data_IF_999562493637
#
_entry.id   IF_999562493637
#
_cell.length_a   1.000
_cell.length_b   1.000
_cell.length_c   1.000
_cell.angle_alpha   90.00
_cell.angle_beta   90.00
_cell.angle_gamma   90.00
#
_symmetry.space_group_name_H-M   'P 1'
#
loop_
_entity.id
_entity.type
_entity.pdbx_description
1 polymer ?
#
# COMPACT_ATOMS: atom_id res chain seq x y z
N UNK A 1 20.53 -46.25 31.68
CA UNK A 1 21.91 -45.41 31.84
C UNK A 1 21.50 -44.49 31.72
N UNK A 2 22.54 -43.41 32.69
CA UNK A 2 22.12 -41.94 32.89
C UNK A 2 23.46 -41.61 32.62
N UNK A 3 23.45 -40.16 31.67
CA UNK A 3 24.58 -39.66 31.47
C UNK A 3 25.26 -38.14 31.55
N UNK A 4 25.20 -37.87 32.92
CA UNK A 4 25.40 -36.42 33.16
C UNK A 4 26.77 -35.65 32.23
N UNK A 5 26.64 -34.90 31.87
CA UNK A 5 27.75 -34.25 30.76
C UNK A 5 27.83 -32.62 31.96
N UNK A 6 28.41 -32.35 33.03
CA UNK A 6 28.82 -31.25 33.58
C UNK A 6 29.82 -30.47 32.89
N UNK A 7 29.63 -29.48 32.13
CA UNK A 7 31.24 -29.09 31.28
C UNK A 7 30.98 -27.36 31.83
N UNK A 8 31.78 -26.97 33.31
CA UNK A 8 31.47 -25.53 33.41
C UNK A 8 33.14 -25.27 32.60
N UNK A 9 32.93 -23.90 32.26
CA UNK A 9 33.70 -23.04 31.58
C UNK A 9 34.60 -21.80 32.50
N UNK A 10 35.87 -21.26 32.69
CA UNK A 10 35.68 -20.18 33.19
C UNK A 10 35.47 -18.59 32.40
N UNK A 11 35.73 -17.47 33.32
CA UNK A 11 34.96 -16.06 32.85
C UNK A 11 36.06 -15.63 31.99
N UNK A 12 35.83 -14.85 30.90
CA UNK A 12 36.61 -13.70 30.24
C UNK A 12 35.54 -12.22 31.27
N UNK A 13 36.27 -11.25 31.71
CA UNK A 13 35.62 -10.09 32.12
C UNK A 13 36.20 -9.43 30.84
N UNK A 14 35.42 -9.38 29.70
CA UNK A 14 35.63 -8.44 29.00
C UNK A 14 35.52 -7.28 29.79
N UNK A 15 36.17 -5.98 30.06
CA UNK A 15 35.27 -4.78 30.69
C UNK A 15 35.62 -4.24 29.38
N UNK A 16 34.24 -3.85 28.54
CA UNK A 16 34.41 -2.60 27.16
C UNK A 16 34.44 -1.20 28.34
N UNK A 17 34.94 -0.71 27.60
CA UNK A 17 34.61 0.80 27.94
C UNK A 17 33.45 1.25 27.45
N UNK A 18 32.71 1.93 27.84
CA UNK A 18 31.22 2.42 27.33
C UNK A 18 31.62 4.20 27.59
N UNK A 19 32.26 4.19 26.34
CA UNK A 19 32.56 5.86 25.87
C UNK A 19 31.40 6.66 25.62
N UNK A 20 30.60 7.29 26.62
CA UNK A 20 29.79 8.52 26.88
C UNK A 20 30.22 9.41 26.15
N UNK A 21 29.51 9.26 24.15
CA UNK A 21 29.10 10.72 23.95
C UNK A 21 28.04 11.41 24.11
N UNK A 22 28.53 12.39 25.28
CA UNK A 22 27.19 13.47 25.08
C UNK A 22 27.12 14.48 23.67
N UNK A 23 26.23 13.59 23.31
CA UNK A 23 25.25 15.09 21.92
C UNK A 23 24.70 16.14 22.74
N UNK A 24 25.31 17.07 22.70
CA UNK A 24 24.91 18.25 23.21
C UNK A 24 23.83 18.88 22.05
N UNK A 25 22.64 18.63 21.76
CA UNK A 25 21.93 19.43 20.68
C UNK A 25 20.84 20.84 21.75
N UNK A 26 21.72 21.74 21.29
CA UNK A 26 21.30 23.15 21.56
C UNK A 26 19.95 23.41 20.27
N UNK A 27 18.63 24.20 21.24
CA UNK A 27 17.98 24.95 20.62
C UNK A 27 16.92 24.19 19.32
N UNK A 28 16.19 24.82 18.83
CA UNK A 28 15.14 25.72 19.55
C UNK A 28 13.74 25.41 19.03
N UNK A 29 12.45 26.20 19.08
CA UNK A 29 11.18 25.69 19.11
C UNK A 29 10.86 26.56 17.52
N UNK A 30 9.17 25.91 16.92
CA UNK A 30 9.22 26.48 16.31
C UNK A 30 7.28 26.07 16.32
N UNK A 31 6.33 26.63 16.60
CA UNK A 31 5.49 26.15 16.85
C UNK A 31 4.54 26.17 15.25
N UNK A 32 3.22 25.67 14.85
CA UNK A 32 2.63 25.77 14.18
C UNK A 32 2.54 25.63 12.55
N UNK A 33 3.09 24.24 12.12
CA UNK A 33 2.58 24.25 10.47
C UNK A 33 1.87 23.33 10.82
N UNK A 34 0.95 23.27 9.24
CA UNK A 34 -0.18 22.45 9.08
C UNK A 34 -0.08 20.70 9.37
N UNK A 35 -0.55 19.94 9.72
CA UNK A 35 -0.86 18.34 10.40
C UNK A 35 0.12 17.60 9.48
N UNK A 36 0.93 16.83 9.67
CA UNK A 36 1.78 16.30 8.78
C UNK A 36 1.31 15.32 7.99
N UNK A 37 1.07 15.54 6.70
CA UNK A 37 1.12 14.97 5.62
C UNK A 37 1.92 14.08 6.03
N UNK A 38 1.69 12.25 5.90
CA UNK A 38 2.47 11.47 6.39
C UNK A 38 4.00 11.19 5.68
N UNK A 39 4.90 11.74 5.86
CA UNK A 39 5.85 12.77 5.06
C UNK A 39 5.80 12.30 3.89
N UNK A 40 5.81 13.42 2.75
CA UNK A 40 6.42 13.22 1.61
C UNK A 40 7.96 12.60 2.01
N UNK A 41 8.30 11.36 0.94
CA UNK A 41 9.58 10.39 0.84
C UNK A 41 10.79 12.01 1.24
N UNK A 42 11.98 11.22 2.02
CA UNK A 42 12.83 12.26 1.69
C UNK A 42 13.43 12.80 -0.14
N UNK A 43 13.55 13.59 -0.06
CA UNK A 43 13.93 14.46 -1.94
C UNK A 43 14.88 13.34 -1.93
N UNK A 44 15.16 12.76 -1.29
CA UNK A 44 17.31 11.78 -2.19
C UNK A 44 16.59 10.62 -2.59
N UNK A 45 15.49 9.80 -2.87
CA UNK A 45 15.09 8.93 -3.66
C UNK A 45 14.13 8.52 -4.28
N UNK A 46 14.44 9.83 -5.13
CA UNK A 46 14.16 10.24 -6.95
C UNK A 46 14.87 9.43 -7.18
N UNK A 47 15.06 8.24 -7.28
CA UNK A 47 15.24 7.14 -8.09
C UNK A 47 14.76 7.54 -9.94
N UNK A 48 15.62 8.18 -10.63
CA UNK A 48 14.58 8.69 -11.82
C UNK A 48 14.13 7.24 -12.26
N UNK A 49 12.87 7.87 -13.11
CA UNK A 49 11.82 6.95 -13.29
C UNK A 49 12.57 6.71 -14.27
N UNK A 50 12.72 5.27 -14.66
CA UNK A 50 13.31 4.43 -15.83
C UNK A 50 12.65 5.40 -17.09
N UNK A 51 13.29 5.74 -18.34
CA UNK A 51 12.41 6.38 -19.43
C UNK A 51 11.66 5.77 -19.81
N UNK A 52 10.40 6.47 -19.90
CA UNK A 52 9.25 6.09 -20.70
C UNK A 52 9.66 5.82 -22.05
N UNK A 53 9.00 4.73 -22.07
CA UNK A 53 8.96 4.21 -23.72
C UNK A 53 8.63 5.30 -24.62
N UNK A 54 9.53 5.12 -25.52
CA UNK A 54 8.78 6.39 -26.95
C UNK A 54 7.42 6.52 -26.93
N UNK A 55 6.54 7.16 -26.80
CA UNK A 55 5.52 6.96 -27.40
C UNK A 55 5.10 7.34 -28.96
N UNK A 56 4.41 6.27 -29.46
CA UNK A 56 4.10 6.64 -30.96
C UNK A 56 3.79 7.71 -31.42
N UNK A 57 4.38 8.38 -31.99
CA UNK A 57 3.57 9.89 -32.68
C UNK A 57 2.78 9.67 -32.92
N UNK A 58 1.84 10.30 -32.80
CA UNK A 58 0.19 10.00 -32.85
C UNK A 58 -0.03 11.32 -34.14
N UNK A 59 -0.18 10.69 -35.26
CA UNK A 59 -0.51 11.14 -36.16
C UNK A 59 -1.57 12.31 -36.36
N UNK A 60 -1.49 13.63 -36.77
CA UNK A 60 -2.37 14.47 -36.08
C UNK A 60 -3.56 14.07 -37.16
N UNK A 61 -4.82 13.93 -36.48
CA UNK A 61 -6.22 14.33 -37.06
C UNK A 61 -6.34 15.87 -37.42
N UNK A 62 -7.15 15.63 -39.10
CA UNK A 62 -7.40 16.86 -39.61
C UNK A 62 -8.44 17.68 -38.82
N UNK A 63 -8.78 18.86 -38.20
CA UNK A 63 -9.78 20.11 -37.49
C UNK A 63 -10.77 19.88 -38.67
N UNK A 64 -11.90 19.62 -38.12
CA UNK A 64 -13.87 19.78 -38.48
C UNK A 64 -13.78 20.57 -37.68
N UNK A 65 -14.30 21.79 -37.94
CA UNK A 65 -15.10 22.80 -38.01
C UNK A 65 -16.18 22.60 -38.67
N UNK A 66 -17.56 22.69 -37.10
CA UNK A 66 -18.86 22.21 -37.87
C UNK A 66 -19.53 22.42 -36.92
N UNK A 67 -20.64 23.16 -36.87
CA UNK A 67 -22.12 23.76 -37.12
C UNK A 67 -22.83 23.29 -35.40
N UNK A 68 -23.20 24.29 -34.45
CA UNK A 68 -24.40 24.38 -33.76
C UNK A 68 -25.54 23.68 -34.53
N UNK A 69 -26.40 22.72 -33.78
CA UNK A 69 -28.03 23.05 -33.81
C UNK A 69 -28.42 22.41 -32.47
N UNK A 70 -29.21 23.72 -32.08
CA UNK A 70 -30.51 23.78 -30.97
C UNK A 70 -31.38 22.56 -31.19
N UNK A 71 -32.08 22.10 -30.57
CA UNK A 71 -33.18 21.46 -30.86
C UNK A 71 -33.82 20.60 -30.02
N UNK A 72 -34.96 21.07 -29.05
CA UNK A 72 -36.02 20.27 -27.91
C UNK A 72 -36.62 19.45 -28.19
N UNK A 73 -36.86 18.54 -27.72
CA UNK A 73 -38.35 17.70 -28.02
C UNK A 73 -37.82 15.92 -27.01
N UNK A 74 -39.34 15.71 -26.63
CA UNK A 74 -39.45 14.89 -25.26
C UNK A 74 -39.72 13.50 -25.54
N UNK A 75 -39.81 12.72 -25.53
CA UNK A 75 -40.47 11.07 -25.52
C UNK A 75 -39.56 9.98 -26.47
N UNK A 76 -38.99 8.96 -25.83
CA UNK A 76 -39.71 7.88 -25.99
C UNK A 76 -39.04 7.12 -24.90
N UNK A 77 -38.94 6.59 -23.96
CA UNK A 77 -38.79 5.11 -23.45
C UNK A 77 -38.11 4.13 -24.57
N UNK A 78 -37.54 3.30 -24.62
CA UNK A 78 -37.35 2.44 -25.41
C UNK A 78 -37.38 1.05 -24.11
N UNK A 79 -38.46 0.13 -24.49
CA UNK A 79 -38.66 -0.93 -23.73
C UNK A 79 -37.51 -1.88 -23.52
N UNK A 80 -37.63 -2.19 -22.21
CA UNK A 80 -36.81 -3.37 -21.28
C UNK A 80 -36.77 -5.05 -22.15
N UNK A 81 -36.94 -5.26 -23.34
CA UNK A 81 -36.93 -6.51 -23.73
C UNK A 81 -35.59 -6.83 -24.80
N UNK A 82 -35.04 -8.13 -24.03
CA UNK A 82 -33.70 -8.79 -25.37
C UNK A 82 -33.07 -7.68 -25.71
N UNK A 83 -32.17 -8.14 -25.01
CA UNK A 83 -30.54 -8.02 -25.18
C UNK A 83 -29.52 -9.29 -24.02
N UNK A 84 -30.11 -10.82 -24.35
CA UNK A 84 -29.92 -11.55 -23.47
C UNK A 84 -29.30 -12.89 -24.60
N UNK A 85 -28.39 -11.99 -25.88
CA UNK A 85 -27.46 -13.19 -26.60
C UNK A 85 -26.48 -12.49 -26.77
N UNK A 86 -25.46 -13.15 -26.74
CA UNK A 86 -23.75 -13.39 -27.49
C UNK A 86 -22.73 -12.15 -26.32
N UNK A 87 -22.55 -13.29 -25.17
CA UNK A 87 -21.03 -13.12 -24.55
C UNK A 87 -20.08 -13.97 -25.52
N UNK A 88 -19.52 -13.76 -26.39
CA UNK A 88 -18.17 -14.49 -26.53
C UNK A 88 -18.05 -15.50 -25.17
N UNK A 89 -18.17 -16.55 -25.67
CA UNK A 89 -17.33 -17.45 -24.96
C UNK A 89 -16.12 -17.08 -23.95
N UNK A 90 -15.45 -16.92 -23.13
CA UNK A 90 -14.47 -16.93 -21.79
C UNK A 90 -13.80 -18.25 -22.00
N UNK A 91 -13.10 -18.38 -23.33
CA UNK A 91 -12.27 -19.40 -23.78
C UNK A 91 -10.76 -18.55 -23.86
N UNK A 92 -10.39 -18.07 -22.60
CA UNK A 92 -8.88 -17.25 -22.91
C UNK A 92 -8.47 -16.98 -21.68
N UNK A 93 -8.88 -17.28 -20.51
CA UNK A 93 -8.10 -16.12 -19.32
C UNK A 93 -8.07 -17.16 -18.24
N UNK A 94 -7.54 -18.47 -18.40
CA UNK A 94 -6.99 -19.32 -17.08
C UNK A 94 -5.79 -19.21 -16.39
N UNK A 95 -4.73 -18.46 -17.31
CA UNK A 95 -3.07 -18.38 -16.73
C UNK A 95 -2.63 -17.73 -16.07
N UNK A 96 -3.56 -16.14 -15.82
CA UNK A 96 -3.03 -14.78 -14.67
C UNK A 96 -2.77 -15.71 -13.81
N UNK A 97 -3.45 -16.40 -13.27
CA UNK A 97 -4.60 -16.30 -11.54
C UNK A 97 -3.46 -17.94 -11.53
N UNK A 98 -2.94 -18.63 -12.09
CA UNK A 98 -2.19 -19.80 -11.69
C UNK A 98 -0.68 -19.33 -11.71
N UNK A 99 -0.33 -18.30 -12.38
CA UNK A 99 1.01 -17.93 -11.53
C UNK A 99 1.31 -17.21 -10.38
N UNK A 100 0.37 -17.25 -9.33
CA UNK A 100 0.06 -16.79 -8.47
C UNK A 100 0.02 -17.59 -6.88
N UNK A 101 -0.27 -18.84 -7.74
CA UNK A 101 0.31 -19.77 -6.53
C UNK A 101 1.75 -20.63 -7.01
N UNK A 102 2.56 -20.23 -7.75
CA UNK A 102 3.63 -20.63 -7.79
C UNK A 102 4.71 -19.94 -6.23
N UNK A 103 4.55 -20.26 -5.04
CA UNK A 103 4.44 -19.47 -4.04
C UNK A 103 6.28 -19.48 -3.97
N UNK A 104 6.61 -18.20 -4.60
CA UNK A 104 7.86 -17.66 -4.40
C UNK A 104 7.77 -16.82 -3.40
N UNK A 105 9.05 -16.64 -2.45
CA UNK A 105 9.21 -15.08 -1.76
C UNK A 105 9.07 -14.17 -2.94
N UNK A 106 7.99 -12.93 -2.52
CA UNK A 106 8.07 -11.97 -3.39
C UNK A 106 8.94 -11.37 -3.38
N UNK A 107 9.36 -10.91 -4.99
CA UNK A 107 10.48 -10.58 -5.18
C UNK A 107 10.71 -8.93 -4.37
N UNK A 108 11.91 -8.19 -4.24
CA UNK A 108 11.79 -7.14 -3.79
C UNK A 108 11.70 -5.80 -4.96
N UNK A 109 11.59 -6.23 -6.05
CA UNK A 109 11.16 -5.34 -7.25
C UNK A 109 9.37 -5.08 -6.99
N UNK A 110 8.38 -6.53 -6.52
CA UNK A 110 7.19 -6.63 -6.55
C UNK A 110 7.37 -6.10 -4.88
N UNK A 111 7.57 -5.77 -3.84
CA UNK A 111 7.49 -5.44 -2.33
C UNK A 111 7.48 -3.78 -2.72
N UNK A 112 8.46 -3.42 -3.45
CA UNK A 112 8.47 -2.08 -3.84
C UNK A 112 7.37 -1.47 -4.52
N UNK A 113 7.24 -1.87 -5.53
CA UNK A 113 5.80 -2.00 -6.14
C UNK A 113 4.09 -1.70 -5.35
N UNK A 114 4.26 -2.76 -4.36
CA UNK A 114 3.01 -2.48 -3.58
C UNK A 114 3.29 -1.85 -2.26
N UNK A 115 4.00 -1.39 -1.86
CA UNK A 115 5.00 0.05 -1.03
C UNK A 115 4.41 1.27 -1.96
N UNK A 116 4.51 1.29 -2.71
CA UNK A 116 3.97 2.39 -3.75
C UNK A 116 2.14 2.80 -3.70
N UNK A 117 2.40 1.31 -4.42
CA UNK A 117 0.24 1.07 -4.60
C UNK A 117 0.23 1.46 -3.18
N UNK A 118 0.03 0.81 -1.69
CA UNK A 118 0.14 1.02 -0.59
C UNK A 118 -0.27 2.13 -0.04
N UNK A 119 0.74 3.00 -0.19
CA UNK A 119 0.78 4.76 0.12
C UNK A 119 0.03 5.44 -0.59
N UNK A 120 -0.24 5.64 -1.90
CA UNK A 120 -1.07 5.87 -2.43
C UNK A 120 -2.45 5.83 -2.07
N UNK A 121 -2.81 4.57 -1.51
CA UNK A 121 -4.28 4.32 -1.39
C UNK A 121 -4.77 4.40 0.12
N UNK A 122 -3.51 4.20 0.96
CA UNK A 122 -3.47 4.90 2.40
C UNK A 122 -3.83 6.51 2.32
N UNK A 123 -3.56 7.19 1.58
CA UNK A 123 -3.49 8.36 1.47
C UNK A 123 -4.65 8.70 0.97
N UNK A 124 -5.16 8.22 -0.26
CA UNK A 124 -6.90 8.34 -0.46
C UNK A 124 -7.83 8.12 0.22
N UNK A 125 -7.55 7.03 1.05
CA UNK A 125 -8.88 6.58 1.99
C UNK A 125 -8.52 6.01 3.77
N UNK A 126 -7.07 6.12 3.76
CA UNK A 126 -7.31 5.90 5.69
C UNK A 126 -6.98 7.14 6.09
N UNK A 127 -5.82 7.94 5.43
CA UNK A 127 -5.03 9.20 5.82
C UNK A 127 -6.49 10.47 6.30
N UNK A 128 -7.47 10.60 5.84
CA UNK A 128 -8.79 11.56 6.19
C UNK A 128 -9.03 11.18 7.90
N UNK A 129 -8.92 9.71 7.94
CA UNK A 129 -9.53 9.61 9.22
C UNK A 129 -7.99 9.74 10.15
N UNK A 130 -6.87 8.57 9.88
CA UNK A 130 -6.07 8.66 10.71
C UNK A 130 -4.52 9.62 10.71
N UNK A 131 -4.79 10.71 9.74
CA UNK A 131 -3.85 11.36 9.83
C UNK A 131 -4.34 13.18 10.55
N UNK A 132 -5.87 12.87 10.63
CA UNK A 132 -6.37 14.30 11.52
C UNK A 132 -7.21 14.17 12.78
N UNK A 133 -6.78 12.74 13.53
CA UNK A 133 -7.18 12.83 14.58
C UNK A 133 -8.70 12.28 14.55
N UNK A 134 -9.30 12.21 13.81
CA UNK A 134 -10.64 11.30 13.81
C UNK A 134 -10.31 9.98 14.16
N UNK A 135 -10.02 9.30 12.95
CA UNK A 135 -9.07 8.13 13.72
C UNK A 135 -7.94 7.86 14.33
N UNK A 136 -7.96 6.82 15.38
CA UNK A 136 -6.57 6.68 15.99
C UNK A 136 -5.44 7.02 15.18
N UNK A 137 -4.21 7.27 15.95
CA UNK A 137 -2.82 6.96 15.21
C UNK A 137 -2.67 5.12 15.35
N UNK A 138 -2.22 5.02 13.77
CA UNK A 138 -1.92 3.76 13.30
C UNK A 138 -0.25 3.47 13.64
N UNK A 139 0.24 4.46 13.56
CA UNK A 139 1.73 3.91 13.71
C UNK A 139 1.82 3.43 15.20
N UNK A 140 3.01 2.02 15.03
CA UNK A 140 3.09 1.52 15.93
C UNK A 140 2.08 0.66 17.15
N UNK A 141 0.79 0.57 16.33
CA UNK A 141 0.03 -0.56 16.76
C UNK A 141 -0.26 -1.79 17.02
N UNK A 142 1.08 -2.61 15.73
CA UNK A 142 1.52 -3.82 16.18
C UNK A 142 0.54 -5.17 15.75
N UNK A 143 -0.58 -4.54 14.92
CA UNK A 143 -1.27 -5.68 14.49
C UNK A 143 -1.14 -6.58 13.65
N UNK A 144 -1.81 -7.66 13.84
CA UNK A 144 -1.20 -8.90 12.52
C UNK A 144 -2.47 -8.14 10.97
N UNK A 145 -1.84 -8.74 10.06
CA UNK A 145 -2.27 -8.20 8.61
C UNK A 145 -3.71 -8.69 8.83
N UNK A 146 -4.13 -10.38 8.97
CA UNK A 146 -5.32 -10.83 9.41
C UNK A 146 -6.25 -10.02 10.25
N UNK A 147 -5.60 -9.19 11.11
CA UNK A 147 -6.64 -8.42 11.92
C UNK A 147 -7.34 -7.14 11.50
N UNK A 148 -5.89 -6.64 10.50
CA UNK A 148 -6.03 -5.11 9.86
C UNK A 148 -6.88 -5.57 8.58
N UNK A 149 -6.56 -6.63 7.79
CA UNK A 149 -7.84 -7.08 6.61
C UNK A 149 -9.48 -7.19 7.17
N UNK A 150 -9.80 -7.84 8.39
CA UNK A 150 -10.69 -8.22 9.05
C UNK A 150 -11.44 -6.64 9.34
N UNK A 151 -10.81 -5.68 10.29
CA UNK A 151 -11.44 -4.67 10.80
C UNK A 151 -11.68 -3.51 9.49
N UNK A 152 -10.70 -3.82 8.63
CA UNK A 152 -11.30 -3.04 7.43
C UNK A 152 -12.53 -3.16 6.65
N UNK A 153 -12.38 -4.80 6.35
CA UNK A 153 -13.80 -5.18 5.82
C UNK A 153 -15.47 -5.51 6.42
N UNK A 154 -14.96 -5.52 7.77
CA UNK A 154 -16.25 -5.53 8.98
C UNK A 154 -16.34 -4.34 9.61
N UNK A 155 -15.15 -3.35 9.36
CA UNK A 155 -15.48 -1.97 10.37
C UNK A 155 -14.98 -2.10 11.69
N UNK A 156 -14.56 -1.71 12.78
CA UNK A 156 -14.70 -1.48 14.06
C UNK A 156 -14.81 -0.38 14.51
N UNK A 157 -15.65 -0.52 16.45
CA UNK A 157 -15.86 0.81 16.30
C UNK A 157 -16.74 1.75 15.16
N UNK A 158 -16.24 2.61 15.60
CA UNK A 158 -16.83 4.36 14.60
C UNK A 158 -16.07 3.95 13.14
N UNK A 159 -15.30 3.45 12.66
CA UNK A 159 -14.63 2.70 11.77
C UNK A 159 -15.71 2.21 10.73
N UNK A 160 -16.15 2.94 10.00
CA UNK A 160 -16.74 1.98 8.80
C UNK A 160 -16.25 0.97 7.67
N UNK A 161 -17.23 0.41 7.70
CA UNK A 161 -16.66 -1.00 6.73
C UNK A 161 -16.13 -0.21 5.18
N UNK A 162 -14.90 -0.85 4.66
CA UNK A 162 -14.39 -0.33 3.07
C UNK A 162 -14.82 -1.88 2.35
N UNK A 163 -15.99 -1.43 1.05
CA UNK A 163 -16.02 -2.53 0.50
C UNK A 163 -14.59 -2.97 -0.59
N UNK A 164 -15.27 -3.88 -1.16
CA UNK A 164 -14.11 -4.57 -2.37
C UNK A 164 -14.13 -3.22 -3.34
N UNK A 165 -15.52 -2.72 -3.76
CA UNK A 165 -15.80 -1.72 -4.57
C UNK A 165 -14.61 -0.96 -4.35
N UNK A 166 -14.09 -0.23 -3.24
CA UNK A 166 -13.97 1.15 -2.80
C UNK A 166 -12.20 0.56 -2.79
N UNK A 167 -11.87 -0.40 -2.39
CA UNK A 167 -10.54 -1.21 -1.79
C UNK A 167 -10.19 -2.32 -2.14
N UNK A 168 -9.93 -3.10 -3.08
CA UNK A 168 -9.73 -4.16 -3.77
C UNK A 168 -8.99 -4.92 -2.89
N UNK A 169 -9.05 -6.37 -2.86
CA UNK A 169 -8.10 -7.10 -1.50
C UNK A 169 -6.70 -7.09 -2.46
N UNK A 170 -6.28 -6.92 -2.94
CA UNK A 170 -5.03 -6.62 -3.72
C UNK A 170 -4.29 -5.52 -3.48
N UNK A 171 -5.58 -4.02 -3.39
CA UNK A 171 -4.99 -3.20 -2.89
C UNK A 171 -4.62 -2.94 -1.39
N UNK A 172 -5.46 -4.04 -0.48
CA UNK A 172 -6.08 -4.02 0.74
C UNK A 172 -4.08 -4.34 1.03
N UNK A 173 -3.79 -5.52 0.45
CA UNK A 173 -2.81 -6.43 0.50
C UNK A 173 -1.53 -4.92 0.25
N UNK A 174 -1.85 -4.11 -0.64
CA UNK A 174 -0.26 -3.12 -0.80
C UNK A 174 -0.77 -2.63 0.49
N UNK A 175 -1.75 -2.08 0.93
CA UNK A 175 -1.48 -1.02 2.01
C UNK A 175 -1.03 -1.58 3.18
N UNK A 176 -1.47 -3.02 3.53
CA UNK A 176 -1.04 -3.93 4.78
C UNK A 176 0.86 -3.84 4.51
N UNK A 177 1.35 -4.13 3.25
CA UNK A 177 2.55 -3.87 2.99
C UNK A 177 3.01 -2.49 3.25
N UNK A 178 2.56 -1.24 3.24
CA UNK A 178 2.66 0.17 3.62
C UNK A 178 2.79 0.47 5.22
N UNK A 179 1.67 -0.26 5.50
CA UNK A 179 1.28 -0.34 6.87
C UNK A 179 2.27 -1.34 8.27
N UNK A 180 3.08 -1.84 7.30
CA UNK A 180 4.54 -2.57 8.07
C UNK A 180 5.62 -1.35 8.10
N UNK A 181 5.75 -0.54 7.36
CA UNK A 181 6.69 0.37 7.45
C UNK A 181 6.71 1.36 8.91
N UNK A 182 5.81 1.71 8.86
CA UNK A 182 5.58 2.56 9.98
C UNK A 182 5.07 1.88 11.70
N UNK A 183 5.20 0.56 11.29
CA UNK A 183 4.64 -0.67 12.66
C UNK A 183 3.54 -0.50 12.92
N UNK A 184 2.71 -0.59 11.86
CA UNK A 184 1.39 -0.68 12.40
C UNK A 184 1.01 -2.20 12.36
N UNK A 185 1.43 -3.06 11.24
CA UNK A 185 1.30 -4.32 10.93
C UNK A 185 3.07 -5.26 11.54
N UNK A 186 3.20 -5.84 11.77
CA UNK A 186 3.80 -6.46 12.39
C UNK A 186 4.23 -8.32 11.64
N UNK A 187 3.57 -8.66 11.34
CA UNK A 187 3.49 -9.76 10.42
C UNK A 187 3.74 -9.98 9.09
N UNK A 188 3.94 -8.74 8.00
CA UNK A 188 4.34 -8.61 7.20
C UNK A 188 5.77 -7.88 6.40
N UNK A 189 6.98 -8.33 6.08
CA UNK A 189 8.39 -8.02 5.94
C UNK A 189 8.88 -8.23 5.02
N UNK A 190 9.72 -7.46 4.54
CA UNK A 190 10.53 -7.38 3.05
C UNK A 190 11.01 -8.55 2.57
N UNK A 191 11.17 -8.90 1.25
CA UNK A 191 12.06 -9.93 1.24
C UNK A 191 13.14 -9.43 1.44
N UNK A 192 14.33 -10.73 2.03
CA UNK A 192 15.80 -10.67 2.03
C UNK A 192 15.69 -10.21 3.24
N UNK A 193 14.49 -9.97 4.11
CA UNK A 193 15.02 -8.66 5.44
C UNK A 193 15.47 -10.34 6.62
N UNK A 194 16.19 -10.91 7.15
CA UNK A 194 16.46 -11.92 8.30
C UNK A 194 15.99 -11.63 9.19
N UNK A 195 15.58 -12.73 10.17
CA UNK A 195 15.22 -12.68 11.17
C UNK A 195 16.09 -12.17 12.38
#
# INVERSE_FOLDING_TARGET
MAGSFAGRLPGHVARTAVALVLVTACGGGGSEGPPPRYAEAPPEQRHASPPLPPVPEATAAPDGDGGLESGGGPEAAPDAADAAAAMPEAAGMPEVLQVLSATGPMTQEQWNAMLALGRRKFNGICAGCHGTGIGPRLAGRRKTAAAVRRQVRQGAGEMRPISTRRLSDDELEAVIVYLSTIRAVTDVRPPGGGQ
#
